data_IF_402300480632
#
_entry.id   IF_402300480632
#
_cell.length_a   1.000
_cell.length_b   1.000
_cell.length_c   1.000
_cell.angle_alpha   90.00
_cell.angle_beta   90.00
_cell.angle_gamma   90.00
#
_symmetry.space_group_name_H-M   'P 1'
#
loop_
_entity.id
_entity.type
_entity.pdbx_description
1 polymer ?
#
# COMPACT_ATOMS: atom_id res chain seq x y z
N UNK A 1 29.00 -0.33 -7.73
CA UNK A 1 28.53 -1.46 -7.24
C UNK A 1 27.89 -0.76 -6.21
N UNK A 2 26.37 -1.15 -5.89
CA UNK A 2 24.97 -0.69 -5.10
C UNK A 2 25.76 -1.44 -3.99
N UNK A 3 26.20 -0.42 -3.36
CA UNK A 3 26.41 -0.44 -1.80
C UNK A 3 25.80 -0.48 -0.39
N UNK A 4 25.64 -0.83 0.73
CA UNK A 4 25.02 -0.63 1.76
C UNK A 4 25.63 0.77 1.89
N UNK A 5 25.20 1.95 2.55
CA UNK A 5 25.35 3.26 2.28
C UNK A 5 25.19 3.48 4.15
N UNK A 6 26.13 4.08 4.90
CA UNK A 6 25.84 4.30 5.90
C UNK A 6 25.36 5.29 6.47
N UNK A 7 24.69 5.66 7.41
CA UNK A 7 24.01 6.92 7.76
C UNK A 7 25.10 7.39 9.04
N UNK A 8 25.51 8.49 8.38
CA UNK A 8 26.58 8.83 9.46
C UNK A 8 26.52 9.85 10.98
N UNK A 9 25.01 10.69 10.68
CA UNK A 9 24.34 11.17 11.28
C UNK A 9 22.78 10.99 12.02
N UNK A 10 22.37 11.85 12.82
CA UNK A 10 20.49 11.65 12.75
C UNK A 10 20.23 12.74 11.67
N UNK A 11 20.86 13.94 11.17
CA UNK A 11 20.54 14.77 10.31
C UNK A 11 20.09 14.31 8.71
N UNK A 12 21.27 13.23 8.38
CA UNK A 12 21.40 12.32 6.99
C UNK A 12 20.09 11.50 7.05
N UNK A 13 19.48 10.99 8.23
CA UNK A 13 18.32 9.96 7.78
C UNK A 13 17.51 10.25 7.08
N UNK A 14 16.92 11.36 6.83
CA UNK A 14 15.84 12.20 6.27
C UNK A 14 16.39 12.34 4.80
N UNK A 15 17.47 12.94 4.51
CA UNK A 15 18.19 12.74 3.17
C UNK A 15 18.39 11.63 2.45
N UNK A 16 18.59 10.73 3.19
CA UNK A 16 19.09 9.38 2.80
C UNK A 16 17.79 8.65 2.07
N UNK A 17 17.05 8.41 2.93
CA UNK A 17 14.85 8.18 2.71
C UNK A 17 14.89 8.89 1.68
N UNK A 18 14.71 10.37 1.34
CA UNK A 18 14.45 10.99 0.74
C UNK A 18 15.09 10.30 -1.06
N UNK A 19 16.76 10.38 -1.19
CA UNK A 19 17.28 9.82 -2.09
C UNK A 19 16.44 8.71 -2.63
N UNK A 20 15.90 7.59 -1.67
CA UNK A 20 15.75 6.57 -2.11
C UNK A 20 14.48 6.44 -3.44
N UNK A 21 13.55 7.53 -3.27
CA UNK A 21 12.41 8.18 -3.46
C UNK A 21 11.14 6.96 -3.83
N UNK A 22 10.73 6.61 -4.45
CA UNK A 22 9.73 5.54 -4.58
C UNK A 22 10.50 4.03 -4.64
N UNK A 23 11.70 3.89 -4.61
CA UNK A 23 12.37 2.60 -4.39
C UNK A 23 12.50 2.02 -2.89
N UNK A 24 12.12 1.02 -3.05
CA UNK A 24 12.62 0.24 -1.62
C UNK A 24 13.26 0.22 -0.60
N UNK A 25 13.40 1.17 0.12
CA UNK A 25 15.02 1.13 1.51
C UNK A 25 14.51 0.09 2.28
N UNK A 26 15.94 -0.35 2.53
CA UNK A 26 15.65 -1.47 3.39
C UNK A 26 17.00 -1.26 4.41
N UNK A 27 16.58 -0.50 6.08
CA UNK A 27 17.33 0.10 6.48
C UNK A 27 17.81 -0.52 7.69
N UNK A 28 18.75 -1.26 8.14
CA UNK A 28 19.68 -2.18 9.37
C UNK A 28 19.91 -1.06 10.31
N UNK A 29 19.70 -0.86 11.42
CA UNK A 29 19.91 -0.62 12.72
C UNK A 29 20.92 -1.93 13.49
N UNK A 30 22.29 -0.88 13.59
CA UNK A 30 23.39 -2.17 14.06
C UNK A 30 23.69 -1.27 15.36
N UNK A 31 25.09 -1.74 15.77
CA UNK A 31 25.71 -1.17 16.84
C UNK A 31 26.95 -2.09 17.15
N UNK A 32 28.05 -1.38 17.30
CA UNK A 32 29.48 -1.83 17.88
C UNK A 32 29.50 -2.88 18.96
N UNK A 33 29.80 -4.02 18.70
CA UNK A 33 29.95 -5.38 19.35
C UNK A 33 28.97 -5.70 19.64
N UNK A 34 27.93 -6.34 18.23
CA UNK A 34 26.61 -7.13 18.62
C UNK A 34 27.16 -8.23 17.40
N UNK A 35 27.42 -9.41 17.83
CA UNK A 35 27.67 -10.16 17.45
C UNK A 35 26.96 -11.04 16.39
N UNK A 36 25.21 -10.98 16.61
CA UNK A 36 24.57 -11.03 15.73
C UNK A 36 24.13 -10.19 14.62
N UNK A 37 25.00 -8.94 14.61
CA UNK A 37 24.66 -8.14 13.86
C UNK A 37 26.18 -8.19 12.31
N UNK A 38 26.87 -8.97 13.61
CA UNK A 38 28.48 -8.96 12.65
C UNK A 38 28.17 -10.39 11.39
N UNK A 39 27.19 -11.26 12.08
CA UNK A 39 26.80 -12.91 11.35
C UNK A 39 26.48 -12.23 10.10
N UNK A 40 25.33 -11.34 9.97
CA UNK A 40 24.24 -11.05 9.16
C UNK A 40 24.82 -9.71 8.04
N UNK A 41 25.76 -9.13 8.66
CA UNK A 41 26.63 -7.91 7.40
C UNK A 41 26.64 -8.48 6.32
N UNK A 42 27.87 -9.62 6.28
CA UNK A 42 28.27 -10.31 4.85
C UNK A 42 26.71 -10.49 3.52
N UNK A 43 26.12 -11.01 4.56
CA UNK A 43 24.24 -11.73 3.88
C UNK A 43 23.97 -10.15 3.02
N UNK A 44 23.73 -9.58 4.59
CA UNK A 44 23.34 -8.24 3.58
C UNK A 44 23.76 -7.08 2.71
N UNK A 45 24.89 -7.09 2.74
CA UNK A 45 25.92 -7.08 1.48
C UNK A 45 25.49 -7.23 0.53
N UNK A 46 25.84 -8.78 0.24
CA UNK A 46 25.46 -9.59 -0.79
C UNK A 46 23.87 -9.14 -1.18
N UNK A 47 23.09 -9.13 -0.55
CA UNK A 47 21.34 -8.86 -0.72
C UNK A 47 21.51 -7.32 -1.33
N UNK A 48 22.48 -6.43 -1.32
CA UNK A 48 22.82 -4.99 -1.57
C UNK A 48 23.16 -5.03 -3.35
N UNK A 49 24.23 -6.24 -3.27
CA UNK A 49 24.40 -6.27 -4.60
C UNK A 49 23.19 -6.89 -5.94
N UNK A 50 22.47 -7.68 -5.22
CA UNK A 50 21.92 -8.22 -5.66
C UNK A 50 20.49 -8.18 -5.85
N UNK A 51 19.94 -7.06 -5.30
CA UNK A 51 19.12 -6.33 -5.07
C UNK A 51 19.09 -4.79 -5.97
N UNK A 52 19.59 -4.49 -6.68
CA UNK A 52 19.70 -2.87 -7.43
C UNK A 52 18.63 -1.83 -7.23
N UNK A 53 17.49 -2.54 -7.34
CA UNK A 53 16.59 -1.73 -7.66
C UNK A 53 15.56 -1.05 -5.69
N UNK A 54 16.86 -1.77 -5.08
CA UNK A 54 16.42 -1.30 -3.46
C UNK A 54 17.54 -0.36 -3.32
N UNK A 55 17.16 0.49 -2.03
CA UNK A 55 18.59 1.31 -0.87
C UNK A 55 18.70 0.64 -0.36
N UNK A 56 20.03 -0.10 0.36
CA UNK A 56 20.08 -0.50 1.24
C UNK A 56 21.32 0.38 2.34
N UNK A 57 20.43 0.69 3.09
CA UNK A 57 21.10 1.88 4.36
C UNK A 57 21.73 0.85 5.55
N UNK A 58 22.87 1.88 6.24
CA UNK A 58 22.86 1.10 7.82
C UNK A 58 23.34 2.37 8.26
N UNK A 59 22.56 1.75 9.95
CA UNK A 59 22.57 3.43 10.84
C UNK A 59 22.63 2.73 12.17
N UNK A 60 23.82 3.10 12.68
CA UNK A 60 23.86 2.83 13.66
C UNK A 60 23.74 3.62 15.14
N UNK A 61 23.30 2.99 15.75
CA UNK A 61 22.02 3.38 17.16
C UNK A 61 22.71 4.65 18.27
N UNK A 62 23.97 3.95 18.50
CA UNK A 62 24.68 5.01 19.12
C UNK A 62 25.18 6.32 18.70
N UNK A 63 24.92 6.59 17.10
CA UNK A 63 25.79 7.52 16.33
C UNK A 63 24.45 8.29 16.11
N UNK A 64 23.33 7.40 16.03
CA UNK A 64 22.14 8.29 15.49
C UNK A 64 20.91 7.81 16.30
N UNK A 65 20.96 8.17 17.56
CA UNK A 65 20.16 8.53 18.76
C UNK A 65 18.78 8.95 18.57
N UNK A 66 18.73 9.70 17.81
CA UNK A 66 17.63 10.13 17.97
C UNK A 66 16.95 9.33 16.71
N UNK A 67 17.23 9.32 15.68
CA UNK A 67 16.79 8.00 14.54
C UNK A 67 16.37 7.51 15.58
N UNK A 68 16.96 6.48 16.28
CA UNK A 68 16.60 5.15 16.69
C UNK A 68 15.64 5.09 17.57
N UNK A 69 15.82 6.15 18.18
CA UNK A 69 14.15 6.50 19.19
C UNK A 69 13.33 7.04 18.56
N UNK A 70 12.86 7.19 17.77
CA UNK A 70 11.67 8.17 16.43
C UNK A 70 11.59 6.93 15.67
N UNK A 71 12.01 5.82 15.34
CA UNK A 71 12.09 4.40 14.95
C UNK A 71 11.90 3.38 16.02
N UNK A 72 11.97 3.67 17.11
CA UNK A 72 11.42 3.06 18.06
C UNK A 72 12.69 0.94 18.31
N UNK A 73 13.61 1.78 17.89
CA UNK A 73 14.80 0.40 17.99
C UNK A 73 15.03 0.01 19.05
N UNK A 74 15.09 -1.34 19.77
CA UNK A 74 15.00 -1.94 20.81
C UNK A 74 15.73 -2.83 20.69
N UNK A 75 16.41 -3.33 19.72
CA UNK A 75 17.44 -4.54 19.94
C UNK A 75 18.00 -4.27 17.79
N UNK A 76 18.86 -4.69 18.16
CA UNK A 76 20.15 -5.20 16.68
C UNK A 76 20.50 -6.40 17.01
N UNK A 77 20.25 -7.03 15.14
CA UNK A 77 20.15 -5.82 13.97
C UNK A 77 18.44 -5.57 14.23
N UNK A 78 17.89 -4.94 13.90
CA UNK A 78 16.83 -4.87 13.25
C UNK A 78 16.90 -3.65 11.92
N UNK A 79 15.45 -4.49 10.70
CA UNK A 79 15.76 -3.57 9.50
C UNK A 79 14.61 -3.38 9.33
N UNK A 80 14.46 -1.93 8.81
CA UNK A 80 13.24 -1.42 8.75
C UNK A 80 13.33 -1.17 6.96
N UNK A 81 12.45 -1.26 6.80
CA UNK A 81 11.20 -1.43 5.24
C UNK A 81 10.86 0.32 4.69
N UNK A 82 11.67 1.30 4.02
CA UNK A 82 10.81 1.97 4.17
C UNK A 82 9.90 2.49 1.86
N UNK A 83 9.38 2.91 1.69
CA UNK A 83 9.06 3.54 0.85
C UNK A 83 8.30 4.47 0.76
N UNK A 84 8.42 5.17 -0.26
CA UNK A 84 8.01 7.12 -0.04
C UNK A 84 8.48 7.89 1.61
N UNK A 85 9.25 7.44 2.35
CA UNK A 85 9.70 7.93 3.60
C UNK A 85 8.90 7.21 4.37
N UNK A 86 8.04 6.59 4.14
CA UNK A 86 6.88 5.68 5.09
C UNK A 86 7.40 4.47 5.06
N UNK A 87 7.62 4.10 6.52
CA UNK A 87 8.01 2.94 7.14
C UNK A 87 6.70 1.42 6.71
N UNK A 88 7.12 1.02 6.15
CA UNK A 88 6.22 -0.54 5.40
C UNK A 88 5.98 -1.77 5.95
N UNK A 89 7.36 -1.82 6.94
CA UNK A 89 7.46 -3.13 7.28
C UNK A 89 8.85 -3.05 7.96
N UNK A 90 8.94 -4.11 9.39
CA UNK A 90 10.04 -4.71 10.21
C UNK A 90 10.56 -5.88 10.06
N UNK A 91 11.90 -6.36 10.27
CA UNK A 91 12.27 -7.68 10.58
C UNK A 91 13.03 -7.08 11.37
N UNK A 92 13.26 -8.58 12.49
CA UNK A 92 14.29 -8.41 14.11
C UNK A 92 15.29 -9.83 13.70
N UNK A 93 16.47 -9.71 14.06
CA UNK A 93 17.10 -10.77 14.34
C UNK A 93 17.96 -10.94 12.70
N UNK A 94 18.90 -11.56 13.50
CA UNK A 94 20.42 -12.13 12.32
C UNK A 94 19.86 -13.25 11.38
N UNK A 95 18.67 -13.22 11.00
CA UNK A 95 18.46 -14.50 10.01
C UNK A 95 18.59 -14.05 8.20
N UNK A 96 19.43 -14.51 7.37
CA UNK A 96 19.33 -14.11 6.25
C UNK A 96 18.28 -14.77 5.13
N UNK A 97 17.79 -15.66 5.94
CA UNK A 97 16.66 -16.41 5.08
C UNK A 97 15.31 -15.64 4.86
N UNK A 98 15.00 -14.99 5.89
CA UNK A 98 13.29 -14.75 6.05
C UNK A 98 14.15 -13.00 6.15
N UNK A 99 15.45 -12.32 5.91
CA UNK A 99 14.99 -10.95 5.50
C UNK A 99 15.24 -10.63 4.27
N UNK A 100 15.57 -12.04 3.02
CA UNK A 100 15.69 -11.94 1.91
C UNK A 100 13.82 -12.24 1.06
N UNK A 101 13.70 -13.31 2.06
CA UNK A 101 12.06 -13.53 1.92
C UNK A 101 11.18 -12.08 2.25
N UNK A 102 11.46 -11.12 3.15
CA UNK A 102 10.66 -9.84 3.39
C UNK A 102 11.07 -8.83 2.14
N UNK A 103 12.31 -8.93 2.02
CA UNK A 103 13.28 -8.18 0.62
C UNK A 103 11.94 -8.58 -0.68
N UNK A 104 12.26 -9.71 -0.89
CA UNK A 104 11.83 -10.16 -2.07
C UNK A 104 9.90 -10.25 -2.31
N UNK A 105 9.26 -10.28 -1.09
CA UNK A 105 7.93 -10.06 -0.76
C UNK A 105 7.61 -8.60 -1.15
N UNK A 106 8.66 -7.43 -0.83
CA UNK A 106 8.46 -5.79 -1.03
C UNK A 106 9.24 -5.39 -2.21
N UNK A 107 9.77 -6.31 -3.33
CA UNK A 107 10.21 -5.92 -4.24
C UNK A 107 8.74 -6.73 -5.16
N UNK A 108 8.19 -7.65 -5.23
CA UNK A 108 7.10 -8.38 -5.79
C UNK A 108 6.05 -7.31 -5.58
N UNK A 109 5.51 -6.98 -4.54
CA UNK A 109 4.92 -5.68 -4.60
C UNK A 109 5.30 -4.12 -4.39
N UNK A 110 6.24 -3.98 -5.51
CA UNK A 110 6.51 -3.19 -5.78
C UNK A 110 6.17 -2.53 -6.99
N UNK A 111 5.38 -1.38 -6.91
CA UNK A 111 4.52 -0.50 -7.69
C UNK A 111 5.97 -0.07 -9.05
N UNK A 112 6.69 -0.06 -7.91
CA UNK A 112 8.33 1.11 -8.50
C UNK A 112 9.38 0.22 -9.33
N UNK A 113 8.77 -0.89 -10.12
CA UNK A 113 9.56 -1.51 -11.41
C UNK A 113 9.26 -0.50 -12.47
N UNK A 114 8.22 -0.16 -12.93
CA UNK A 114 8.27 1.46 -13.74
C UNK A 114 8.38 2.06 -12.69
N UNK A 115 9.40 3.52 -13.00
CA UNK A 115 8.76 4.97 -12.73
C UNK A 115 7.50 5.07 -12.52
N UNK A 116 6.56 5.07 -11.97
CA UNK A 116 5.14 5.19 -12.00
C UNK A 116 5.10 6.89 -11.83
N UNK A 117 5.81 6.97 -13.20
CA UNK A 117 5.76 9.00 -13.37
C UNK A 117 4.43 9.53 -13.10
N UNK A 118 4.01 8.95 -13.41
CA UNK A 118 2.16 8.65 -13.11
C UNK A 118 2.03 10.17 -12.21
N UNK A 119 2.57 8.82 -10.37
CA UNK A 119 2.05 9.59 -9.12
C UNK A 119 2.93 10.79 -8.68
N UNK A 120 2.14 11.72 -8.73
CA UNK A 120 2.58 13.04 -8.55
C UNK A 120 3.83 13.49 -7.20
N UNK A 121 4.72 13.56 -7.26
CA UNK A 121 5.97 13.63 -6.02
C UNK A 121 5.31 14.21 -4.50
N UNK A 122 5.40 12.99 -3.78
CA UNK A 122 4.85 13.72 -2.55
C UNK A 122 3.68 12.41 -2.11
N UNK A 123 3.26 11.83 -3.02
CA UNK A 123 2.17 10.46 -2.98
C UNK A 123 2.68 9.75 -3.64
N UNK A 124 1.86 8.63 -2.60
CA UNK A 124 2.03 7.16 -2.93
C UNK A 124 0.72 6.30 -3.21
N UNK A 125 1.33 5.30 -3.85
CA UNK A 125 0.32 4.16 -3.65
C UNK A 125 -0.25 3.88 -2.39
N UNK A 126 -1.31 3.46 -2.19
CA UNK A 126 -1.95 3.40 -0.29
C UNK A 126 -2.21 2.20 -0.67
N UNK A 127 -2.53 1.36 -1.07
CA UNK A 127 -2.64 -0.24 -0.89
C UNK A 127 -1.80 -0.81 0.13
N UNK A 128 -0.57 -0.99 0.58
CA UNK A 128 -0.04 -1.09 1.32
C UNK A 128 -1.00 -0.87 3.13
N UNK A 129 -1.62 0.14 2.98
CA UNK A 129 -2.54 0.37 3.93
C UNK A 129 -3.58 -0.03 3.88
N UNK A 130 -4.68 -0.44 2.50
CA UNK A 130 -6.03 -1.37 3.10
C UNK A 130 -6.04 -2.74 3.57
N UNK A 131 -6.78 -2.44 4.56
CA UNK A 131 -6.99 -3.50 5.10
C UNK A 131 -7.99 -4.48 4.40
N UNK A 132 -7.84 -5.57 3.85
CA UNK A 132 -8.24 -6.58 3.53
C UNK A 132 -9.30 -7.22 3.68
N UNK A 133 -9.09 -7.21 5.00
CA UNK A 133 -10.28 -8.58 6.20
C UNK A 133 -11.33 -7.20 6.15
N UNK A 134 -11.01 -6.04 6.07
CA UNK A 134 -12.36 -5.13 6.49
C UNK A 134 -13.30 -4.42 4.87
N UNK A 135 -12.30 -5.15 3.58
CA UNK A 135 -12.86 -4.83 2.86
C UNK A 135 -13.98 -5.88 2.32
N UNK A 136 -15.24 -5.29 1.42
CA UNK A 136 -16.17 -5.69 1.26
C UNK A 136 -16.75 -5.73 -0.16
N UNK A 137 -17.16 -6.30 -1.23
CA UNK A 137 -17.65 -5.99 -2.22
C UNK A 137 -18.96 -6.38 -2.64
N UNK A 138 -19.81 -6.28 -2.92
CA UNK A 138 -21.04 -6.23 -3.37
C UNK A 138 -21.53 -6.68 -4.67
N UNK A 139 -22.41 -7.37 -5.37
CA UNK A 139 -22.59 -8.27 -6.76
C UNK A 139 -21.39 -8.34 -7.11
N UNK A 140 -20.02 -9.03 -6.26
CA UNK A 140 -19.29 -9.60 -7.24
C UNK A 140 -19.20 -10.83 -7.52
N UNK A 141 -18.57 -11.30 -8.92
CA UNK A 141 -18.90 -12.72 -9.43
C UNK A 141 -18.04 -13.53 -8.51
N UNK A 142 -18.44 -14.87 -8.50
CA UNK A 142 -17.98 -15.79 -7.81
C UNK A 142 -16.66 -16.36 -8.54
N UNK A 143 -16.39 -15.86 -9.44
CA UNK A 143 -15.09 -16.88 -10.11
C UNK A 143 -13.87 -15.14 -9.93
N UNK A 144 -14.21 -14.04 -10.02
CA UNK A 144 -13.40 -13.03 -10.53
C UNK A 144 -13.92 -11.95 -9.37
N UNK A 145 -13.79 -12.09 -8.41
CA UNK A 145 -13.76 -11.11 -7.41
C UNK A 145 -13.27 -9.94 -6.83
N UNK A 146 -13.24 -9.27 -5.60
CA UNK A 146 -12.37 -8.12 -5.52
C UNK A 146 -10.89 -7.69 -5.27
N UNK A 147 -10.50 -9.06 -4.53
CA UNK A 147 -9.09 -9.44 -4.26
C UNK A 147 -8.30 -9.29 -5.84
N UNK A 148 -8.30 -9.64 -6.92
CA UNK A 148 -8.25 -9.60 -7.77
C UNK A 148 -7.70 -8.22 -8.58
N UNK A 149 -9.04 -7.40 -8.65
CA UNK A 149 -8.70 -6.11 -9.33
C UNK A 149 -7.78 -5.34 -7.93
N UNK A 150 -7.10 -6.10 -7.25
CA UNK A 150 -6.55 -5.50 -6.32
C UNK A 150 -4.78 -5.65 -6.53
N UNK A 151 -4.70 -6.45 -8.32
CA UNK A 151 -3.13 -6.95 -8.20
C UNK A 151 -2.78 -6.30 -9.54
N UNK A 152 -1.80 -6.11 -9.95
CA UNK A 152 -1.75 -5.67 -11.29
C UNK A 152 -0.98 -7.08 -12.19
N UNK A 153 -1.61 -7.89 -12.35
CA UNK A 153 -1.76 -9.57 -13.15
C UNK A 153 -2.92 -9.72 -14.15
N UNK A 154 -3.25 -9.92 -14.64
CA UNK A 154 -4.26 -10.98 -15.79
C UNK A 154 -5.89 -11.10 -14.84
N UNK A 155 -5.37 -11.31 -13.58
CA UNK A 155 -6.88 -11.20 -12.51
C UNK A 155 -7.69 -10.20 -13.00
N UNK A 156 -9.14 -10.34 -12.76
CA UNK A 156 -9.81 -9.33 -12.33
C UNK A 156 -11.06 -9.35 -11.68
N UNK A 157 -11.91 -8.20 -11.15
CA UNK A 157 -13.18 -8.03 -10.61
C UNK A 157 -14.22 -7.58 -11.46
N UNK A 158 -15.23 -8.59 -12.03
CA UNK A 158 -16.54 -8.76 -12.68
C UNK A 158 -17.75 -8.48 -12.11
N UNK A 159 -18.54 -7.90 -12.40
CA UNK A 159 -19.76 -7.90 -11.61
C UNK A 159 -20.78 -8.85 -12.07
N UNK A 160 -21.25 -9.34 -11.29
CA UNK A 160 -22.34 -11.18 -11.35
C UNK A 160 -23.63 -11.17 -11.70
N UNK A 161 -24.60 -9.87 -11.30
CA UNK A 161 -25.83 -9.88 -11.95
C UNK A 161 -26.10 -8.40 -13.10
N UNK A 162 -25.56 -7.62 -12.82
CA UNK A 162 -25.50 -6.58 -13.94
C UNK A 162 -24.47 -5.60 -14.08
N UNK A 163 -24.33 -3.92 -14.20
CA UNK A 163 -23.24 -3.59 -14.19
C UNK A 163 -22.89 -2.88 -13.03
N UNK A 164 -23.52 -2.80 -11.83
CA UNK A 164 -23.14 -2.39 -10.56
C UNK A 164 -22.39 -2.98 -9.51
N UNK A 165 -21.86 -2.57 -8.99
CA UNK A 165 -21.16 -2.75 -8.10
C UNK A 165 -20.80 -1.79 -7.06
N UNK A 166 -20.53 -2.13 -5.83
CA UNK A 166 -20.65 -1.60 -4.33
C UNK A 166 -19.34 -2.12 -3.55
N UNK A 167 -18.11 -1.36 -3.71
CA UNK A 167 -16.66 -1.81 -2.76
C UNK A 167 -16.92 -0.95 -2.03
N UNK A 168 -16.49 -1.64 -1.07
CA UNK A 168 -16.09 -0.87 0.24
C UNK A 168 -14.59 -1.03 0.72
N UNK A 169 -13.61 -0.17 0.94
CA UNK A 169 -12.24 -0.28 1.42
C UNK A 169 -12.30 0.32 2.53
N UNK A 170 -11.39 -0.50 3.26
CA UNK A 170 -10.96 -0.32 5.07
C UNK A 170 -9.59 0.04 4.77
N UNK A 171 -9.28 1.71 5.59
CA UNK A 171 -7.57 1.71 5.72
C UNK A 171 -7.41 0.95 7.19
N UNK A 172 -6.17 0.58 7.33
CA UNK A 172 -5.55 0.08 8.84
C UNK A 172 -5.06 1.37 9.04
N UNK A 173 -4.94 2.81 8.99
CA UNK A 173 -4.98 4.00 9.44
C UNK A 173 -5.70 5.27 8.87
N UNK A 174 -5.90 6.14 9.19
CA UNK A 174 -6.18 7.39 8.25
C UNK A 174 -5.42 7.93 7.00
N UNK A 175 -6.12 7.96 6.21
CA UNK A 175 -4.84 8.20 5.12
C UNK A 175 -6.06 9.84 4.35
N UNK A 176 -5.09 10.58 3.71
CA UNK A 176 -5.43 11.51 2.83
C UNK A 176 -5.65 11.08 0.95
N UNK A 177 -6.95 11.11 0.60
CA UNK A 177 -6.54 10.54 -0.73
C UNK A 177 -6.47 11.34 -1.71
N UNK A 178 -6.30 11.64 -2.73
CA UNK A 178 -5.44 12.39 -3.54
C UNK A 178 -6.01 12.32 -5.20
N UNK A 179 -5.82 11.08 -5.95
CA UNK A 179 -6.46 10.61 -7.18
C UNK A 179 -6.51 8.86 -6.75
N UNK A 180 -7.78 8.17 -7.65
CA UNK A 180 -7.21 6.79 -7.81
C UNK A 180 -7.01 6.55 -9.13
N UNK A 181 -6.30 5.22 -9.10
CA UNK A 181 -6.51 4.49 -10.41
C UNK A 181 -7.58 3.50 -10.56
N UNK A 182 -8.30 3.64 -11.79
CA UNK A 182 -9.70 2.76 -11.76
C UNK A 182 -9.50 1.74 -12.92
N UNK A 183 -8.71 0.93 -13.61
CA UNK A 183 -8.47 0.33 -14.69
C UNK A 183 -9.56 -0.33 -15.30
N UNK A 184 -9.96 -0.61 -16.09
CA UNK A 184 -10.88 -1.17 -16.78
C UNK A 184 -10.60 -1.95 -18.81
N UNK A 185 -11.12 -3.04 -19.15
CA UNK A 185 -10.87 -3.16 -20.47
C UNK A 185 -11.05 -2.22 -21.62
N UNK A 186 -11.00 -2.64 -23.00
CA UNK A 186 -11.27 -1.30 -24.24
C UNK A 186 -12.16 -1.89 -24.71
N UNK A 187 -13.42 -2.74 -23.87
CA UNK A 187 -14.12 -3.36 -25.09
C UNK A 187 -15.66 -2.60 -24.09
N UNK A 188 -15.46 -1.54 -23.35
CA UNK A 188 -16.82 -1.32 -23.07
C UNK A 188 -17.84 -1.30 -21.42
N UNK A 189 -16.88 -2.32 -20.86
CA UNK A 189 -16.89 -3.00 -19.77
C UNK A 189 -16.47 -2.21 -18.43
N UNK A 190 -15.80 -1.14 -18.96
CA UNK A 190 -14.57 -0.28 -18.74
C UNK A 190 -16.28 0.60 -17.70
N UNK A 191 -15.94 0.57 -16.49
CA UNK A 191 -16.97 1.75 -15.32
C UNK A 191 -16.83 3.29 -16.19
N UNK A 192 -17.73 3.91 -15.85
CA UNK A 192 -18.44 5.51 -16.22
C UNK A 192 -19.04 6.45 -14.87
N UNK A 193 -19.82 5.58 -14.84
CA UNK A 193 -19.97 6.94 -13.43
C UNK A 193 -20.20 6.03 -11.96
N UNK A 194 -19.81 6.81 -11.49
CA UNK A 194 -18.91 6.64 -10.17
C UNK A 194 -19.05 7.23 -9.05
N UNK A 195 -20.61 6.56 -7.86
CA UNK A 195 -20.56 7.80 -6.51
C UNK A 195 -19.40 7.33 -5.51
N UNK A 196 -18.62 8.11 -5.18
CA UNK A 196 -17.74 7.70 -3.97
C UNK A 196 -17.95 8.81 -2.54
N UNK A 197 -18.67 7.76 -1.21
CA UNK A 197 -19.14 7.86 -0.46
C UNK A 197 -17.31 7.38 1.05
N UNK A 198 -17.09 8.24 2.14
CA UNK A 198 -16.20 7.82 2.71
C UNK A 198 -17.07 8.30 4.21
N UNK A 199 -15.91 6.69 4.96
CA UNK A 199 -16.58 6.94 6.60
C UNK A 199 -17.48 6.59 7.12
N UNK A 200 -18.30 5.73 5.91
CA UNK A 200 -19.97 5.73 6.61
C UNK A 200 -19.90 5.09 8.02
N UNK A 201 -21.30 5.39 8.65
CA UNK A 201 -21.16 4.77 9.95
C UNK A 201 -21.47 3.04 9.75
N UNK A 202 -22.14 2.35 8.57
CA UNK A 202 -22.66 0.87 8.68
C UNK A 202 -22.30 1.13 6.86
N UNK A 203 -22.21 -0.37 6.35
CA UNK A 203 -22.54 -0.96 5.21
C UNK A 203 -23.51 -0.51 4.46
N UNK A 204 -23.46 0.03 3.16
CA UNK A 204 -23.98 0.66 1.84
C UNK A 204 -24.52 -0.31 1.36
N UNK A 205 -25.89 -0.73 0.45
CA UNK A 205 -26.66 -0.96 -0.28
C UNK A 205 -26.43 -0.47 -1.43
N UNK A 206 -27.50 -0.76 -2.46
CA UNK A 206 -27.19 -0.20 -3.51
C UNK A 206 -28.30 0.81 -3.81
N UNK A 207 -29.77 0.25 -2.98
CA UNK A 207 -31.10 1.57 -2.61
C UNK A 207 -30.00 3.02 -1.91
N UNK A 208 -29.58 2.57 -0.97
CA UNK A 208 -29.21 3.57 -0.44
C UNK A 208 -27.80 4.43 -0.78
N UNK A 209 -26.92 3.52 -1.96
CA UNK A 209 -25.88 4.45 -3.10
C UNK A 209 -26.57 5.05 -4.09
N UNK A 210 -27.76 4.65 -4.34
CA UNK A 210 -28.40 5.14 -5.48
C UNK A 210 -29.01 6.95 -5.15
N UNK A 211 -29.80 6.89 -4.18
CA UNK A 211 -30.21 8.13 -3.50
C UNK A 211 -29.47 8.97 -2.37
N UNK A 212 -28.38 8.28 -2.34
CA UNK A 212 -27.52 9.18 -1.08
C UNK A 212 -26.54 10.15 -2.06
N UNK A 213 -26.10 11.18 -1.18
CA UNK A 213 -25.42 12.25 -1.76
C UNK A 213 -24.02 12.08 -1.78
N UNK A 214 -23.08 11.35 -2.70
CA UNK A 214 -21.66 11.10 -2.49
C UNK A 214 -20.98 11.86 -1.91
N UNK A 215 -19.86 11.78 -1.82
CA UNK A 215 -18.48 13.18 -1.26
C UNK A 215 -17.98 13.55 -2.61
N UNK A 216 -18.29 12.75 -3.89
CA UNK A 216 -17.81 12.95 -4.79
C UNK A 216 -18.66 11.91 -5.88
N UNK A 217 -19.12 12.67 -6.79
CA UNK A 217 -19.71 11.94 -7.81
C UNK A 217 -18.60 11.98 -9.08
N UNK A 218 -18.10 10.59 -10.09
CA UNK A 218 -17.59 11.18 -11.06
C UNK A 218 -17.88 10.58 -12.26
N UNK A 219 -17.57 11.00 -13.52
CA UNK A 219 -18.23 10.42 -14.90
C UNK A 219 -16.62 9.99 -15.36
N UNK A 220 -16.15 9.13 -15.61
CA UNK A 220 -14.91 8.55 -16.13
C UNK A 220 -15.04 8.57 -17.33
N UNK A 221 -13.74 9.02 -18.14
CA UNK A 221 -13.33 8.15 -19.87
C UNK A 221 -13.15 7.14 -20.08
N UNK A 222 -12.81 6.89 -21.37
CA UNK A 222 -12.29 5.97 -21.72
C UNK A 222 -10.57 6.15 -21.25
N UNK A 223 -10.22 7.17 -21.49
CA UNK A 223 -9.24 7.69 -20.78
C UNK A 223 -8.39 7.47 -19.55
N UNK A 224 -9.10 7.63 -19.09
CA UNK A 224 -9.32 7.73 -17.09
C UNK A 224 -9.32 6.45 -17.03
N UNK A 225 -9.69 5.51 -17.42
CA UNK A 225 -9.80 3.91 -17.20
C UNK A 225 -8.77 3.03 -18.08
N UNK A 226 -7.57 3.82 -18.51
CA UNK A 226 -6.20 3.03 -19.21
C UNK A 226 -5.42 3.29 -18.49
N UNK A 227 -4.30 2.18 -18.15
CA UNK A 227 -3.29 2.28 -17.70
C UNK A 227 -2.46 2.94 -17.29
N UNK A 228 -2.16 4.12 -17.80
CA UNK A 228 -1.73 5.21 -17.33
C UNK A 228 -2.94 6.18 -16.72
N UNK A 229 -4.08 5.84 -16.74
CA UNK A 229 -5.17 6.60 -16.06
C UNK A 229 -5.11 6.79 -14.93
N UNK A 230 -5.10 8.66 -14.69
CA UNK A 230 -5.15 9.09 -13.22
C UNK A 230 -6.62 9.77 -12.96
N UNK A 231 -7.42 9.24 -12.17
CA UNK A 231 -8.90 10.04 -11.87
C UNK A 231 -8.45 11.00 -10.67
N UNK A 232 -8.68 12.13 -10.67
CA UNK A 232 -8.02 13.32 -9.61
C UNK A 232 -9.58 13.48 -8.74
N UNK A 233 -9.35 13.33 -7.23
CA UNK A 233 -10.24 13.29 -6.15
C UNK A 233 -10.29 14.94 -6.01
N UNK A 234 -11.23 15.22 -5.22
CA UNK A 234 -10.76 16.65 -4.46
C UNK A 234 -10.58 16.46 -3.44
N UNK A 235 -9.42 16.33 -3.39
CA UNK A 235 -8.44 15.98 -2.32
C UNK A 235 -8.80 16.74 -0.96
N UNK A 236 -9.40 18.15 -0.79
CA UNK A 236 -10.10 18.98 0.25
C UNK A 236 -10.94 18.32 0.98
N UNK A 237 -11.65 17.43 0.32
CA UNK A 237 -12.94 16.71 0.76
C UNK A 237 -12.50 15.17 1.40
N UNK A 238 -11.39 14.53 1.06
CA UNK A 238 -10.77 13.61 1.77
C UNK A 238 -9.37 13.61 2.24
N UNK A 239 -9.42 14.11 3.47
CA UNK A 239 -8.62 14.77 4.73
C UNK A 239 -7.57 13.94 5.60
N UNK A 240 -8.93 12.66 5.71
CA UNK A 240 -9.07 11.73 7.20
C UNK A 240 -10.41 10.78 6.64
N UNK A 241 -9.30 9.94 6.06
CA UNK A 241 -10.72 8.98 5.34
C UNK A 241 -10.10 7.61 6.09
N UNK A 242 -11.09 6.86 6.65
CA UNK A 242 -10.71 5.20 7.23
C UNK A 242 -11.48 4.42 6.55
N UNK A 243 -12.49 4.65 5.63
CA UNK A 243 -12.96 3.93 4.96
C UNK A 243 -13.36 4.55 3.78
N UNK A 244 -13.70 4.08 2.33
CA UNK A 244 -14.07 4.38 1.41
C UNK A 244 -15.67 3.49 0.60
N UNK A 245 -16.21 4.00 0.00
CA UNK A 245 -17.22 3.32 -0.59
C UNK A 245 -17.61 3.68 -1.62
N UNK A 246 -17.25 2.60 -2.86
CA UNK A 246 -17.29 3.00 -4.69
C UNK A 246 -18.39 2.11 -5.41
N UNK A 247 -19.35 3.27 -5.58
CA UNK A 247 -20.69 2.73 -6.12
C UNK A 247 -20.59 3.13 -7.61
N UNK A 248 -19.95 1.35 -8.69
CA UNK A 248 -20.09 2.06 -10.15
C UNK A 248 -21.59 1.83 -10.10
N UNK A 249 -22.00 2.64 -10.78
CA UNK A 249 -23.62 2.90 -11.47
C UNK A 249 -23.67 2.13 -12.71
N UNK A 250 -22.57 2.79 -13.69
CA UNK A 250 -22.86 1.97 -14.92
C UNK A 250 -21.35 2.06 -15.49
N UNK A 251 -21.55 1.56 -16.78
CA UNK A 251 -19.83 1.26 -17.69
C UNK A 251 -20.07 2.04 -19.10
N UNK A 252 -18.73 1.85 -19.43
CA UNK A 252 -18.42 3.05 -20.86
C UNK A 252 -19.30 2.83 -22.04
N UNK A 253 -19.36 1.29 -22.29
CA UNK A 253 -20.32 0.64 -23.20
C UNK A 253 -21.76 0.31 -23.18
N UNK A 254 -22.33 0.77 -21.99
CA UNK A 254 -23.59 0.02 -21.89
C UNK A 254 -24.13 -1.84 -21.93
N UNK A 255 -22.74 -2.25 -21.46
CA UNK A 255 -22.51 -3.68 -21.20
C UNK A 255 -23.11 -4.11 -20.04
N UNK A 256 -23.53 -5.67 -19.99
CA UNK A 256 -24.25 -6.43 -19.00
C UNK A 256 -23.63 -6.33 -17.42
N UNK A 257 -22.67 -6.36 -17.62
CA UNK A 257 -21.33 -6.12 -16.62
C UNK A 257 -20.19 -5.44 -16.61
N UNK A 258 -19.76 -4.90 -15.35
CA UNK A 258 -18.47 -3.93 -14.95
C UNK A 258 -17.30 -4.84 -14.74
N UNK A 259 -16.05 -4.71 -15.32
CA UNK A 259 -15.12 -5.23 -15.30
C UNK A 259 -13.96 -4.16 -14.55
N UNK A 260 -13.36 -4.22 -13.74
CA UNK A 260 -12.15 -3.86 -13.37
C UNK A 260 -10.92 -4.92 -13.26
N UNK A 261 -10.09 -4.17 -14.27
CA UNK A 261 -8.70 -5.21 -13.52
C UNK A 261 -7.58 -4.68 -13.08
N UNK A 262 -7.49 -3.03 -12.38
CA UNK A 262 -6.37 -3.06 -11.40
C UNK A 262 -7.03 -1.87 -11.14
N UNK A 263 -7.24 -1.74 -9.65
CA UNK A 263 -7.67 -0.50 -8.35
C UNK A 263 -6.55 -0.25 -7.47
N UNK A 264 -6.65 0.75 -7.06
CA UNK A 264 -5.60 2.03 -5.96
C UNK A 264 -6.14 2.92 -5.60
N UNK A 265 -6.01 3.41 -4.61
CA UNK A 265 -5.86 4.51 -4.06
C UNK A 265 -4.20 6.01 -4.15
N UNK A 266 -4.33 6.41 -4.91
CA UNK A 266 -3.08 7.92 -4.61
C UNK A 266 -3.34 8.55 -3.30
N UNK A 267 -2.16 8.80 -2.75
CA UNK A 267 -2.65 9.45 -1.64
C UNK A 267 -1.34 9.37 -0.49
N UNK A 268 -1.65 10.13 1.03
CA UNK A 268 -0.97 9.84 2.21
C UNK A 268 -1.15 9.40 3.46
N UNK A 269 -0.47 8.77 4.49
CA UNK A 269 -1.42 8.89 5.60
C UNK A 269 -1.46 9.94 6.23
N UNK A 270 -2.34 10.20 7.26
CA UNK A 270 -2.52 11.36 7.45
C UNK A 270 -1.55 11.66 8.94
N UNK A 271 -1.11 10.61 9.16
CA UNK A 271 -0.05 10.75 10.39
C UNK A 271 1.40 9.27 9.98
N UNK A 272 2.42 9.98 10.73
CA UNK A 272 3.55 9.21 10.08
C UNK A 272 2.49 7.70 11.29
N UNK A 273 2.94 6.57 10.23
CA UNK A 273 3.04 5.00 10.87
C UNK A 273 2.87 4.95 12.06
N UNK A 274 2.60 5.02 13.00
CA UNK A 274 2.37 4.18 14.46
C UNK A 274 1.95 2.87 14.41
N UNK A 275 3.47 1.95 15.20
CA UNK A 275 3.53 0.44 15.04
C UNK A 275 2.66 -0.27 15.97
N UNK A 276 2.04 0.34 17.05
CA UNK A 276 1.42 -0.22 18.06
C UNK A 276 0.17 -0.88 17.27
N UNK A 277 -0.61 -0.51 16.55
CA UNK A 277 -1.76 -1.13 15.88
C UNK A 277 -1.66 -2.50 15.37
N UNK A 278 -0.30 -2.69 15.10
CA UNK A 278 -0.16 -3.84 13.69
C UNK A 278 0.56 -5.16 15.11
N UNK A 279 0.67 -4.61 16.18
CA UNK A 279 1.22 -5.80 17.18
C UNK A 279 -0.22 -5.93 17.68
N UNK A 280 -1.11 -5.64 17.90
CA UNK A 280 -2.70 -5.97 19.01
C UNK A 280 -3.17 -6.82 17.41
N UNK A 281 -3.48 -7.11 16.47
CA UNK A 281 -3.74 -8.00 15.71
C UNK A 281 -3.61 -9.22 15.22
N UNK A 282 -2.25 -9.04 15.65
CA UNK A 282 -1.11 -10.58 15.37
C UNK A 282 -1.74 -11.45 16.57
N UNK A 283 -1.69 -11.03 17.60
CA UNK A 283 -2.22 -11.63 18.51
C UNK A 283 -3.72 -12.35 19.07
N UNK A 284 -4.37 -11.74 19.07
CA UNK A 284 -5.90 -11.87 18.43
C UNK A 284 -6.63 -13.03 18.19
N UNK A 285 -5.63 -13.15 16.82
CA UNK A 285 -5.66 -14.63 16.25
C UNK A 285 -5.32 -15.96 16.00
N UNK A 286 -4.51 -15.68 16.81
CA UNK A 286 -4.21 -17.32 17.66
C UNK A 286 -3.95 -17.92 18.78
N UNK A 287 -5.48 -17.25 19.46
CA UNK A 287 -6.00 -17.60 20.58
C UNK A 287 -7.22 -18.45 20.60
N UNK A 288 -7.98 -18.90 19.62
CA UNK A 288 -9.08 -19.27 19.45
C UNK A 288 -9.18 -20.24 19.09
N UNK A 289 -8.15 -21.37 18.85
CA UNK A 289 -8.51 -23.00 18.44
C UNK A 289 -7.26 -24.25 18.98
N UNK A 290 -7.44 -24.00 20.55
CA UNK A 290 -6.87 -25.19 21.09
C UNK A 290 -8.28 -25.08 21.83
N UNK A 291 -9.38 -25.84 22.40
CA UNK A 291 -9.66 -26.27 23.46
C UNK A 291 -11.13 -27.54 23.20
N UNK A 292 -11.17 -28.83 22.47
CA UNK A 292 -11.82 -29.90 22.46
C UNK A 292 -10.86 -30.98 22.99
#
# INVERSE_FOLDING_TARGET
>A
MVGVKPVGSDPDFQPELSGAGSRLAVVKFTMRGCGPCLRIAPAFSSMSNKYPQAVFLEVDVHQCQGTAATNNISATPTFLFFRNKVRIDQYQGADAVGLEEKIKQHLENDPGSNEDTDIPKGYMDLMPFINKAGCECLNESDEHGFDNCLRKDMTFLESDCDEQLLITVAFNQPVKLYSMKFQGPDNGQGPKYVKIFINLPRSMDFEEAERSEPTQALELTEDDIKEDGIVPLRYVKFQNVNSVTIFVQSNQGEEETTRISYFTFIGTPVQATNMNDFKRRIHIGKLRVINL
#
